data_IF_636371313044
#
_entry.id   IF_636371313044
#
_cell.length_a   1.000
_cell.length_b   1.000
_cell.length_c   1.000
_cell.angle_alpha   90.00
_cell.angle_beta   90.00
_cell.angle_gamma   90.00
#
_symmetry.space_group_name_H-M   'P 1'
#
loop_
_entity.id
_entity.type
_entity.pdbx_description
1 polymer ?
#
# COMPACT_ATOMS: atom_id res chain seq x y z
N UNK A 1 -6.37 -0.32 23.84
CA UNK A 1 -5.73 0.68 23.11
C UNK A 1 -6.77 0.92 21.99
N UNK A 2 -6.74 2.45 21.87
CA UNK A 2 -7.42 3.07 21.00
C UNK A 2 -6.82 2.51 19.34
N UNK A 3 -7.25 2.52 18.09
CA UNK A 3 -6.57 2.51 16.97
C UNK A 3 -6.19 4.08 16.26
N UNK A 4 -5.26 3.64 16.10
CA UNK A 4 -4.29 4.20 15.11
C UNK A 4 -5.49 5.23 13.97
N UNK A 5 -4.84 6.72 13.37
CA UNK A 5 -6.14 7.15 12.75
C UNK A 5 -5.04 8.65 11.72
N UNK A 6 -5.42 9.10 10.84
CA UNK A 6 -4.69 9.84 10.11
C UNK A 6 -3.99 10.41 10.87
N UNK A 7 -4.23 11.55 12.02
CA UNK A 7 -3.35 12.09 12.21
C UNK A 7 -2.53 11.69 13.13
N UNK A 8 -2.37 10.91 14.34
CA UNK A 8 -1.58 9.82 15.09
C UNK A 8 -0.78 9.54 14.22
N UNK A 9 -1.03 8.29 12.98
CA UNK A 9 -0.12 7.94 12.01
C UNK A 9 0.87 9.33 11.37
N UNK A 10 0.33 10.34 11.10
CA UNK A 10 0.94 11.01 10.29
C UNK A 10 1.97 11.82 11.50
N UNK A 11 1.56 12.17 12.54
CA UNK A 11 2.76 12.50 13.62
C UNK A 11 3.62 11.71 14.27
N UNK A 12 3.26 10.17 14.15
CA UNK A 12 4.45 9.22 14.53
C UNK A 12 5.44 9.53 13.36
N UNK A 13 4.64 9.35 12.08
CA UNK A 13 5.84 9.03 11.11
C UNK A 13 6.87 10.23 10.76
N UNK A 14 6.60 11.41 11.37
CA UNK A 14 7.60 12.52 11.80
C UNK A 14 8.05 12.22 12.44
N UNK A 15 7.89 11.81 13.47
CA UNK A 15 8.84 11.60 14.75
C UNK A 15 9.58 10.54 14.39
N UNK A 16 9.30 9.71 13.40
CA UNK A 16 10.17 8.07 13.69
C UNK A 16 10.90 8.41 12.23
N UNK A 17 10.46 8.95 11.47
CA UNK A 17 11.75 8.82 10.26
C UNK A 17 12.17 10.42 9.90
N UNK A 18 12.95 10.01 9.07
CA UNK A 18 13.64 11.43 8.05
C UNK A 18 12.56 12.57 7.28
N UNK A 19 12.50 13.43 7.31
CA UNK A 19 11.84 14.24 6.64
C UNK A 19 10.94 13.51 5.33
N UNK A 20 11.88 13.24 4.23
CA UNK A 20 11.90 12.47 3.02
C UNK A 20 11.40 11.64 3.08
N UNK A 21 11.19 10.44 3.95
CA UNK A 21 10.79 9.41 4.24
C UNK A 21 9.22 9.55 4.44
N UNK A 22 9.18 10.51 5.72
CA UNK A 22 7.63 10.78 5.98
C UNK A 22 6.79 11.63 5.47
N UNK A 23 7.55 12.42 4.17
CA UNK A 23 6.69 13.39 3.34
C UNK A 23 6.19 11.92 2.23
N UNK A 24 7.01 10.71 1.96
CA UNK A 24 6.58 9.72 0.91
C UNK A 24 5.33 9.40 2.13
N UNK A 25 5.39 9.09 3.04
CA UNK A 25 4.00 8.45 4.13
C UNK A 25 3.06 9.76 3.33
N UNK A 26 3.57 10.55 4.43
CA UNK A 26 2.27 11.76 4.26
C UNK A 26 1.62 11.61 2.82
N UNK A 27 1.93 11.78 1.76
CA UNK A 27 1.50 11.85 0.66
C UNK A 27 0.31 10.65 0.44
N UNK A 28 0.98 9.14 0.45
CA UNK A 28 0.43 8.25 0.30
C UNK A 28 -0.82 8.01 1.28
N UNK A 29 -0.85 8.82 2.75
CA UNK A 29 -1.89 9.07 3.72
C UNK A 29 -2.98 9.24 2.46
N UNK A 30 -2.62 10.90 2.80
CA UNK A 30 -3.71 11.84 1.93
C UNK A 30 -4.44 10.62 0.80
N UNK A 31 -3.39 9.93 0.06
CA UNK A 31 -3.91 9.68 -1.47
C UNK A 31 -4.86 8.54 -0.87
N UNK A 32 -4.39 7.84 0.48
CA UNK A 32 -5.94 6.98 0.90
C UNK A 32 -6.89 7.26 0.91
N UNK A 33 -6.59 8.45 2.11
CA UNK A 33 -7.81 9.47 2.08
C UNK A 33 -8.56 10.18 1.59
N UNK A 34 -8.17 10.15 0.48
CA UNK A 34 -9.14 10.70 -0.76
C UNK A 34 -9.66 9.93 -1.89
N UNK A 35 -8.54 8.46 -1.99
CA UNK A 35 -9.46 7.52 -2.66
C UNK A 35 -10.07 5.91 -2.68
N UNK A 36 -9.32 6.02 -1.19
CA UNK A 36 -9.21 4.39 -0.37
C UNK A 36 -10.88 4.79 -0.16
N UNK A 37 -11.82 2.81 -0.36
CA UNK A 37 -13.27 2.72 -0.25
C UNK A 37 -13.45 3.23 1.35
N UNK A 38 -12.06 2.16 1.91
CA UNK A 38 -11.63 1.98 3.46
C UNK A 38 -10.13 2.33 3.91
N UNK A 39 -10.17 2.68 5.01
CA UNK A 39 -8.71 2.40 5.39
C UNK A 39 -8.79 2.12 6.69
N UNK A 40 -8.48 0.37 6.97
CA UNK A 40 -8.10 0.32 7.65
C UNK A 40 -6.58 0.57 9.14
N UNK A 41 -6.98 0.64 10.17
CA UNK A 41 -5.99 1.46 10.95
C UNK A 41 -5.34 0.47 12.17
N UNK A 42 -4.37 -0.15 12.08
CA UNK A 42 -3.39 -0.97 13.56
C UNK A 42 -3.81 -0.07 14.79
N UNK A 43 -3.71 -0.98 15.95
CA UNK A 43 -3.62 -1.20 17.28
C UNK A 43 -2.26 -1.26 18.37
N UNK A 44 -1.08 -1.44 17.49
CA UNK A 44 0.31 -1.69 17.87
C UNK A 44 0.30 -0.64 18.60
N UNK A 45 1.01 -0.87 19.74
CA UNK A 45 1.97 0.40 20.39
C UNK A 45 3.06 0.71 20.05
N UNK A 46 4.10 0.00 19.14
CA UNK A 46 5.22 0.57 19.00
C UNK A 46 5.45 1.48 17.55
N UNK A 47 4.17 0.90 16.39
CA UNK A 47 4.23 2.07 15.56
C UNK A 47 3.08 1.76 14.84
N UNK A 48 2.59 2.78 14.11
CA UNK A 48 0.73 2.50 13.48
C UNK A 48 0.86 1.94 12.30
N UNK A 49 0.03 1.40 11.98
CA UNK A 49 0.05 0.69 10.33
C UNK A 49 -1.87 1.39 9.78
N UNK A 50 -1.37 0.90 8.50
CA UNK A 50 -2.25 1.51 7.76
C UNK A 50 -2.91 0.80 6.78
N UNK A 51 -3.81 0.02 6.35
CA UNK A 51 -4.12 -0.73 5.68
C UNK A 51 -4.89 -0.22 3.96
N UNK A 52 -4.98 0.08 2.63
CA UNK A 52 -5.78 0.79 1.69
C UNK A 52 -6.49 -0.57 1.37
N UNK A 53 -7.64 0.11 1.45
CA UNK A 53 -8.85 -1.13 0.89
C UNK A 53 -9.93 -1.15 -0.33
N UNK A 54 -10.16 -1.51 -1.32
CA UNK A 54 -10.50 -1.16 -2.47
C UNK A 54 -11.92 -2.24 -2.43
N UNK A 55 -13.03 -1.55 -2.50
CA UNK A 55 -14.36 -2.32 -2.62
C UNK A 55 -14.59 -2.94 -3.65
N UNK A 56 -14.55 -4.20 -3.92
CA UNK A 56 -14.95 -4.88 -5.10
C UNK A 56 -16.44 -5.68 -4.54
N UNK A 57 -17.42 -5.35 -5.71
CA UNK A 57 -18.59 -5.92 -6.03
C UNK A 57 -18.52 -7.60 -5.69
N UNK A 58 -17.54 -7.80 -6.45
CA UNK A 58 -17.32 -9.30 -6.44
C UNK A 58 -16.66 -10.21 -5.45
N UNK A 59 -15.81 -9.50 -4.82
CA UNK A 59 -14.53 -10.31 -4.03
C UNK A 59 -14.75 -9.11 -2.61
N UNK A 60 -15.90 -8.16 -1.86
CA UNK A 60 -16.00 -7.43 -1.32
C UNK A 60 -14.28 -6.69 -1.11
N UNK A 61 -13.81 -6.80 0.25
CA UNK A 61 -12.89 -5.72 0.47
C UNK A 61 -11.67 -6.31 0.28
N UNK A 62 -11.07 -5.31 -0.64
CA UNK A 62 -9.58 -6.19 -1.17
C UNK A 62 -8.68 -5.13 -0.48
N UNK A 63 -7.87 -5.34 0.35
CA UNK A 63 -6.20 -4.67 0.69
C UNK A 63 -5.51 -4.73 -0.52
N UNK A 64 -4.78 -3.35 -0.88
CA UNK A 64 -3.91 -3.24 -1.94
C UNK A 64 -2.75 -3.15 -1.54
N UNK A 65 -2.25 -2.25 -0.29
CA UNK A 65 -1.26 -2.08 0.55
C UNK A 65 -0.78 -1.97 1.62
N UNK A 66 -0.36 -2.19 2.49
CA UNK A 66 0.05 -1.66 4.33
C UNK A 66 1.22 -0.61 4.10
N UNK A 67 0.99 0.52 5.28
CA UNK A 67 1.77 1.21 5.18
C UNK A 67 2.35 0.87 6.69
N UNK A 68 3.22 1.12 7.40
CA UNK A 68 4.16 1.71 8.75
C UNK A 68 4.67 3.15 8.75
N UNK A 69 4.16 3.24 10.13
CA UNK A 69 5.08 4.72 10.50
C UNK A 69 6.56 4.51 10.65
N UNK A 70 7.42 2.98 10.54
CA UNK A 70 8.70 3.41 10.12
C UNK A 70 9.14 3.17 8.86
N UNK A 71 7.96 3.88 8.19
CA UNK A 71 8.57 4.18 6.68
C UNK A 71 8.61 2.70 5.77
N UNK A 72 7.84 1.87 5.94
CA UNK A 72 7.62 0.46 5.10
C UNK A 72 6.31 0.62 4.61
N UNK A 73 6.37 -0.04 3.37
CA UNK A 73 5.05 -0.41 2.67
C UNK A 73 4.90 -2.33 2.23
N UNK A 74 3.77 -2.86 2.35
CA UNK A 74 3.74 -3.47 2.29
C UNK A 74 3.09 -4.00 0.87
N UNK A 75 3.05 -4.55 -0.29
CA UNK A 75 1.72 -5.03 -1.46
C UNK A 75 1.09 -6.85 -1.06
N UNK A 76 -0.23 -6.70 -1.14
CA UNK A 76 -0.99 -7.67 -0.65
C UNK A 76 -1.50 -8.43 -1.98
N UNK A 77 -0.18 -8.50 -2.68
CA UNK A 77 -0.32 -9.39 -4.23
C UNK A 77 -0.58 -10.85 -3.42
N UNK A 78 0.31 -10.99 -2.72
CA UNK A 78 -0.50 -12.75 -2.26
C UNK A 78 -1.61 -12.95 -1.85
N UNK A 79 -1.87 -12.35 -0.96
CA UNK A 79 -3.27 -12.22 -0.51
C UNK A 79 -4.06 -12.28 -1.19
N UNK A 80 -4.36 -10.74 -2.54
CA UNK A 80 -4.93 -10.36 -3.66
C UNK A 80 -4.76 -12.32 -4.71
N UNK A 81 -3.77 -13.33 -4.76
CA UNK A 81 -3.71 -13.99 -5.50
C UNK A 81 -4.90 -15.76 -4.74
N UNK A 82 -4.69 -15.45 -3.72
CA UNK A 82 -5.61 -16.23 -2.77
C UNK A 82 -6.96 -15.67 -2.78
N UNK A 83 -7.65 -14.82 -2.82
CA UNK A 83 -8.83 -14.24 -3.05
C UNK A 83 -9.35 -13.25 -3.98
N UNK A 84 -8.38 -13.26 -4.95
CA UNK A 84 -9.29 -12.65 -6.30
C UNK A 84 -9.23 -13.68 -7.12
N UNK A 85 -10.48 -14.10 -7.68
CA UNK A 85 -10.44 -15.23 -8.88
C UNK A 85 -9.86 -14.59 -10.50
N UNK A 86 -10.07 -13.05 -10.10
CA UNK A 86 -9.65 -12.23 -11.70
C UNK A 86 -7.95 -12.45 -11.54
N UNK A 87 -7.23 -13.83 -12.20
CA UNK A 87 -5.94 -13.31 -11.65
C UNK A 87 -5.15 -12.46 -13.01
N UNK A 88 -5.58 -12.04 -13.80
CA UNK A 88 -5.25 -11.39 -14.65
C UNK A 88 -5.31 -9.52 -13.80
N UNK A 89 -6.09 -9.60 -13.07
CA UNK A 89 -6.00 -8.32 -12.32
C UNK A 89 -4.49 -8.50 -11.43
N UNK A 90 -4.48 -9.29 -10.56
CA UNK A 90 -3.09 -9.50 -9.32
C UNK A 90 -1.86 -9.59 -10.56
N UNK A 91 -1.85 -9.96 -11.47
CA UNK A 91 -0.88 -10.30 -12.49
C UNK A 91 -0.13 -8.66 -12.99
N UNK A 92 -1.42 -7.77 -13.66
CA UNK A 92 -0.88 -6.78 -13.83
C UNK A 92 -0.74 -5.64 -12.53
N UNK A 93 -0.67 -5.68 -11.43
CA UNK A 93 -0.37 -5.44 -10.74
C UNK A 93 1.09 -5.66 -10.16
N UNK A 94 1.48 -7.47 -10.02
CA UNK A 94 2.44 -7.11 -10.15
C UNK A 94 3.85 -6.86 -11.28
N UNK A 95 2.96 -7.02 -12.47
CA UNK A 95 3.51 -6.48 -13.81
C UNK A 95 4.13 -5.27 -13.38
N UNK A 96 3.38 -4.12 -12.95
CA UNK A 96 3.24 -2.82 -13.04
C UNK A 96 4.33 -2.23 -11.77
N UNK A 97 4.18 -2.96 -10.64
CA UNK A 97 5.17 -2.89 -9.90
C UNK A 97 6.41 -3.20 -10.49
N UNK A 98 6.98 -4.53 -10.76
CA UNK A 98 8.35 -4.85 -11.15
C UNK A 98 8.49 -3.93 -12.52
N UNK A 99 7.83 -3.33 -13.24
CA UNK A 99 8.30 -2.24 -14.51
C UNK A 99 8.78 -1.12 -14.11
N UNK A 100 8.08 -0.65 -12.85
CA UNK A 100 7.93 1.35 -13.03
C UNK A 100 8.80 0.98 -11.57
N UNK A 101 9.09 0.20 -10.66
CA UNK A 101 9.74 0.31 -9.15
C UNK A 101 11.10 -0.66 -9.39
N UNK A 102 11.32 -1.23 -10.64
CA UNK A 102 12.55 -2.18 -10.48
C UNK A 102 12.34 -3.60 -9.84
N UNK A 103 11.39 -3.84 -9.13
CA UNK A 103 11.16 -4.82 -8.12
C UNK A 103 10.79 -6.42 -8.80
N UNK A 104 11.27 -7.44 -8.20
CA UNK A 104 11.32 -9.05 -8.58
C UNK A 104 10.32 -9.37 -7.64
N UNK A 105 9.64 -9.90 -7.94
CA UNK A 105 8.84 -11.04 -7.01
C UNK A 105 9.23 -12.24 -7.61
N UNK A 106 9.91 -13.12 -7.10
CA UNK A 106 10.63 -14.25 -7.25
C UNK A 106 9.21 -15.18 -6.46
N UNK A 107 9.33 -16.09 -7.32
CA UNK A 107 8.29 -17.68 -6.65
C UNK A 107 8.40 -18.22 -5.10
N UNK A 108 9.24 -17.86 -4.84
CA UNK A 108 9.91 -18.43 -3.67
C UNK A 108 9.45 -17.26 -2.76
N UNK A 109 9.22 -15.95 -2.60
CA UNK A 109 8.90 -15.18 -2.18
C UNK A 109 7.27 -14.98 -1.94
N UNK A 110 6.52 -15.44 -2.98
CA UNK A 110 5.11 -15.43 -2.73
C UNK A 110 4.20 -16.27 -1.96
N UNK A 111 5.27 -16.76 -0.50
CA UNK A 111 4.39 -17.58 0.19
C UNK A 111 3.94 -16.28 1.26
N UNK A 112 4.76 -15.24 1.01
CA UNK A 112 4.42 -14.14 1.64
C UNK A 112 4.50 -12.73 1.30
N UNK A 113 3.70 -11.87 1.72
CA UNK A 113 3.77 -10.43 1.48
C UNK A 113 4.82 -10.13 2.44
N UNK A 114 5.64 -9.22 1.48
CA UNK A 114 6.97 -8.69 2.02
C UNK A 114 6.70 -6.96 2.69
N UNK A 115 8.03 -6.70 3.65
CA UNK A 115 7.63 -5.44 3.55
C UNK A 115 9.27 -4.50 2.98
N UNK A 116 8.66 -3.24 2.15
CA UNK A 116 9.62 -2.88 1.67
C UNK A 116 9.84 -1.27 2.24
N UNK A 117 11.21 -1.21 2.06
CA UNK A 117 11.67 0.29 2.68
C UNK A 117 10.86 1.37 1.55
N UNK A 118 10.05 2.31 1.88
CA UNK A 118 9.48 3.73 0.94
C UNK A 118 10.62 4.40 -0.13
N UNK A 119 11.73 4.25 1.10
CA UNK A 119 13.25 5.33 0.01
C UNK A 119 13.48 4.93 -0.52
N UNK A 120 13.06 2.96 -0.83
CA UNK A 120 13.91 2.64 -1.71
C UNK A 120 13.29 2.25 -2.99
N UNK A 121 11.90 2.45 -3.16
CA UNK A 121 11.09 2.41 -4.07
C UNK A 121 10.82 3.79 -4.56
N UNK A 122 10.74 4.65 -4.03
CA UNK A 122 10.34 5.78 -4.36
C UNK A 122 10.98 6.83 -3.83
N UNK A 123 12.28 7.37 -5.13
CA UNK A 123 12.86 8.28 -4.28
C UNK A 123 12.53 9.52 -4.30
N UNK A 124 11.45 9.86 -5.71
CA UNK A 124 11.09 11.53 -6.25
C UNK A 124 9.36 11.46 -6.23
N UNK A 125 8.91 12.51 -6.00
CA UNK A 125 7.23 12.58 -5.95
C UNK A 125 6.74 12.17 -7.44
N UNK A 126 7.37 11.97 -8.30
CA UNK A 126 7.04 11.22 -9.74
C UNK A 126 6.88 10.22 -9.33
N UNK A 127 7.49 9.27 -8.64
CA UNK A 127 7.59 7.83 -8.40
C UNK A 127 6.28 7.43 -7.78
N UNK A 128 6.31 8.70 -6.29
CA UNK A 128 4.92 8.46 -5.82
C UNK A 128 3.76 8.15 -6.48
N UNK A 129 3.79 9.57 -7.33
CA UNK A 129 2.62 9.99 -8.61
C UNK A 129 2.17 8.43 -9.36
N UNK A 130 3.29 8.20 -9.88
CA UNK A 130 3.26 6.83 -10.60
C UNK A 130 2.28 5.85 -9.90
N UNK A 131 2.85 5.10 -8.51
CA UNK A 131 2.04 4.50 -7.97
C UNK A 131 0.72 4.64 -7.35
N UNK A 132 0.72 5.94 -7.35
CA UNK A 132 -1.05 6.52 -6.85
C UNK A 132 -1.65 6.05 -8.32
N UNK A 133 -1.24 6.39 -9.50
CA UNK A 133 -2.14 6.22 -10.37
C UNK A 133 -1.90 4.32 -10.53
N UNK A 134 -0.67 3.87 -10.36
CA UNK A 134 -1.43 2.20 -10.17
C UNK A 134 -2.34 1.53 -9.70
N UNK A 135 -2.37 2.43 -8.45
CA UNK A 135 -3.45 1.77 -7.37
C UNK A 135 -4.80 2.44 -7.88
N UNK A 136 -5.22 3.45 -8.58
CA UNK A 136 -6.00 3.95 -8.50
C UNK A 136 -6.55 3.07 -9.92
N UNK A 137 -5.84 2.79 -10.96
CA UNK A 137 -5.73 1.88 -11.98
C UNK A 137 -6.19 0.52 -11.75
N UNK A 138 -5.69 -0.29 -10.55
CA UNK A 138 -5.93 -1.89 -9.78
C UNK A 138 -7.74 -1.48 -9.38
N UNK A 139 -7.69 -0.55 -8.46
CA UNK A 139 -8.90 0.21 -7.75
C UNK A 139 -10.28 -0.15 -8.90
N UNK A 140 -10.34 0.22 -10.08
CA UNK A 140 -11.19 0.52 -11.52
C UNK A 140 -11.13 -0.58 -11.44
N UNK A 141 -10.20 -1.65 -12.04
CA UNK A 141 -10.26 -3.27 -12.63
C UNK A 141 -11.52 -3.64 -11.70
N UNK A 142 -10.81 -3.44 -10.12
CA UNK A 142 -11.51 -4.68 -9.06
C UNK A 142 -13.24 -4.17 -8.91
N UNK A 143 -13.73 -3.19 -9.75
CA UNK A 143 -14.89 -2.42 -9.51
C UNK A 143 -15.81 -2.51 -10.67
N UNK A 144 -15.07 -3.22 -11.61
CA UNK A 144 -15.64 -3.85 -13.00
C UNK A 144 -16.85 -5.10 -12.31
#
# INVERSE_FOLDING_TARGET
>A
MAAWNKSTFIEKAKDSCYPHISNILIDLVNFADDCADIISWGKGRECGTMVYKCKSDDFGMVPLFHLTTKGQIKFQLNYMRSNVPKKEIVRDFQLKLESNFLMDFDEEEYPSDLFHEVDELFNIKHEVEKFEDTIQGISARLKQ
#
